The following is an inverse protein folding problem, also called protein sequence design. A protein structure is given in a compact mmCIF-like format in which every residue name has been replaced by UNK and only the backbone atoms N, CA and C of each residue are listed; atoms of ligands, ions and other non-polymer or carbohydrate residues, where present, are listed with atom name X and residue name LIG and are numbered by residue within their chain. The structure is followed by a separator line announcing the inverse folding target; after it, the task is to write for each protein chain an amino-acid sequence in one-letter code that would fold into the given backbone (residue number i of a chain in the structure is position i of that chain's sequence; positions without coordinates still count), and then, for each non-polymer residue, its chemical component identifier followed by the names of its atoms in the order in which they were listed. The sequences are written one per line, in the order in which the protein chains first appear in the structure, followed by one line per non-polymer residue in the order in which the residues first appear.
data_IF_522904443348
#
_entry.id   IF_522904443348
#
_cell.length_a   1.000
_cell.length_b   1.000
_cell.length_c   1.000
_cell.angle_alpha   90.00
_cell.angle_beta   90.00
_cell.angle_gamma   90.00
#
_symmetry.space_group_name_H-M   'P 1'
#
loop_
_entity.id
_entity.type
_entity.pdbx_description
1 polymer ?
#
# COMPACT_ATOMS: atom_id res chain seq x y z
N UNK A 1 -2.61 13.21 11.83
CA UNK A 1 -3.36 14.36 12.74
C UNK A 1 -4.22 13.49 13.56
N UNK A 2 -5.24 12.74 12.55
CA UNK A 2 -6.89 12.20 13.71
C UNK A 2 -5.77 11.04 14.78
N UNK A 3 -4.77 10.41 13.89
CA UNK A 3 -3.90 9.62 15.22
C UNK A 3 -3.37 10.18 16.83
N UNK A 4 -3.12 11.73 16.15
CA UNK A 4 -2.71 12.90 17.36
C UNK A 4 -3.92 13.25 18.11
N UNK A 5 -5.01 12.67 18.13
CA UNK A 5 -5.71 13.17 18.26
C UNK A 5 -6.40 14.76 18.08
N UNK A 6 -5.87 15.38 17.09
CA UNK A 6 -6.56 16.55 16.64
C UNK A 6 -8.00 16.69 16.13
N UNK A 7 -9.15 17.55 16.60
CA UNK A 7 -10.03 17.96 16.47
C UNK A 7 -10.66 17.40 15.25
N UNK A 8 -11.64 16.98 14.94
CA UNK A 8 -11.69 16.51 13.67
C UNK A 8 -12.26 17.31 12.08
N UNK A 9 -12.73 18.29 12.86
CA UNK A 9 -12.96 19.29 12.08
C UNK A 9 -11.92 20.26 11.34
N UNK A 10 -10.19 19.96 12.26
CA UNK A 10 -9.23 20.05 11.79
C UNK A 10 -8.42 19.05 10.69
N UNK A 11 -8.50 18.27 10.51
CA UNK A 11 -8.68 16.79 9.73
C UNK A 11 -9.23 17.25 8.68
N UNK A 12 -10.49 17.22 8.49
CA UNK A 12 -11.81 17.28 7.90
C UNK A 12 -11.10 18.61 6.97
N UNK A 13 -10.41 19.80 7.25
CA UNK A 13 -10.65 20.68 6.97
C UNK A 13 -8.94 20.49 5.27
N UNK A 14 -7.95 19.83 5.65
CA UNK A 14 -6.65 18.71 4.70
C UNK A 14 -7.71 18.30 3.75
N UNK A 15 -8.65 17.33 4.24
CA UNK A 15 -9.01 16.53 3.18
C UNK A 15 -9.93 17.33 2.09
N UNK A 16 -11.19 18.45 2.19
CA UNK A 16 -11.55 19.18 1.30
C UNK A 16 -10.48 20.05 0.67
N UNK A 17 -9.66 20.59 1.53
CA UNK A 17 -8.31 21.15 0.77
C UNK A 17 -7.75 20.79 -0.19
N UNK A 18 -7.10 19.67 -0.14
CA UNK A 18 -6.60 18.18 -0.84
C UNK A 18 -7.66 18.52 -1.97
N UNK A 19 -8.65 17.83 -1.81
CA UNK A 19 -10.22 17.56 -3.26
C UNK A 19 -10.20 18.79 -3.74
N UNK A 20 -10.27 19.83 -3.56
CA UNK A 20 -10.13 21.56 -3.80
C UNK A 20 -9.13 21.39 -5.16
N UNK A 21 -7.77 20.98 -4.52
CA UNK A 21 -6.80 21.27 -5.25
C UNK A 21 -6.08 20.37 -6.47
N UNK A 22 -7.10 19.03 -6.11
CA UNK A 22 -7.19 18.15 -7.07
C UNK A 22 -7.71 18.38 -9.09
N UNK A 23 -8.65 18.99 -8.09
CA UNK A 23 -9.21 19.62 -9.30
C UNK A 23 -9.15 21.29 -9.98
N UNK A 24 -8.18 21.98 -9.21
CA UNK A 24 -7.68 23.29 -9.65
C UNK A 24 -6.75 23.22 -10.57
N UNK A 25 -5.98 24.45 -10.98
CA UNK A 25 -5.38 24.67 -11.49
C UNK A 25 -3.98 24.78 -10.73
N UNK A 26 -2.65 24.19 -10.92
CA UNK A 26 -1.51 23.75 -10.87
C UNK A 26 -1.43 24.98 -9.37
N UNK A 27 -1.17 24.16 -8.05
CA UNK A 27 -1.02 25.30 -6.74
C UNK A 27 0.23 26.41 -6.88
N UNK A 28 1.44 26.08 -7.31
CA UNK A 28 1.82 26.90 -8.11
C UNK A 28 1.44 28.43 -8.53
N UNK A 29 0.86 28.04 -9.35
CA UNK A 29 0.22 29.45 -10.53
C UNK A 29 -0.75 30.33 -9.53
N UNK A 30 -1.29 29.58 -8.84
CA UNK A 30 -2.20 29.93 -7.98
C UNK A 30 -1.98 30.95 -6.67
N UNK A 31 -0.66 29.97 -6.14
CA UNK A 31 0.14 31.38 -5.48
C UNK A 31 0.96 32.57 -5.69
N UNK A 32 1.01 32.28 -6.77
CA UNK A 32 1.86 33.19 -7.52
C UNK A 32 0.69 34.52 -8.10
N UNK A 33 -0.52 33.74 -8.14
CA UNK A 33 -1.73 34.80 -8.87
C UNK A 33 -2.48 35.75 -7.59
N UNK A 34 -2.28 34.75 -6.76
CA UNK A 34 -2.91 35.52 -5.33
C UNK A 34 -4.28 34.42 -5.11
N UNK A 35 -4.91 33.96 -5.82
CA UNK A 35 -6.08 33.25 -6.06
C UNK A 35 -6.03 32.01 -4.88
N UNK A 36 -4.77 31.49 -4.36
CA UNK A 36 -5.22 30.89 -3.68
C UNK A 36 -5.85 30.67 -2.54
N UNK A 37 -6.08 31.76 -2.00
CA UNK A 37 -7.12 31.68 -0.87
C UNK A 37 -8.81 31.95 -1.05
N UNK A 38 -9.10 31.94 -2.55
CA UNK A 38 -9.93 32.32 -2.86
C UNK A 38 -10.88 30.86 -3.46
N UNK A 39 -9.64 29.36 -3.01
CA UNK A 39 -10.51 28.66 -3.38
C UNK A 39 -11.16 28.12 -1.98
N UNK A 40 -12.66 27.19 -2.15
CA UNK A 40 -13.22 26.62 -1.13
C UNK A 40 -12.37 25.92 -0.08
N UNK A 41 -12.81 25.76 0.86
CA UNK A 41 -11.63 25.31 2.19
C UNK A 41 -10.08 25.31 2.13
N UNK A 42 -9.84 26.21 0.97
CA UNK A 42 -8.81 26.96 1.46
C UNK A 42 -8.36 28.25 1.84
N UNK A 43 -8.09 27.86 3.67
CA UNK A 43 -7.35 28.98 4.41
C UNK A 43 -6.70 29.39 4.47
N UNK A 44 -6.47 30.92 5.29
CA UNK A 44 -4.92 31.54 5.53
C UNK A 44 -3.78 30.25 6.10
N UNK A 45 -4.27 29.65 6.96
CA UNK A 45 -3.61 28.38 7.32
C UNK A 45 -2.89 27.41 6.25
N UNK A 46 -4.16 26.68 5.77
CA UNK A 46 -3.55 26.08 4.53
C UNK A 46 -2.95 26.52 3.39
N UNK A 47 -3.16 27.90 3.06
CA UNK A 47 -2.44 28.59 1.85
C UNK A 47 -1.30 28.75 2.66
N UNK A 48 -0.39 28.85 4.22
CA UNK A 48 0.35 29.07 4.43
C UNK A 48 1.02 27.54 3.85
N UNK A 49 0.52 26.52 4.35
CA UNK A 49 1.27 25.52 4.37
C UNK A 49 1.75 25.22 2.94
N UNK A 50 0.80 25.19 1.71
CA UNK A 50 0.59 25.21 1.01
C UNK A 50 1.69 25.91 0.13
N UNK A 51 2.29 26.91 0.43
CA UNK A 51 3.56 28.12 0.18
C UNK A 51 4.29 27.44 0.82
N UNK A 52 4.63 27.07 2.43
CA UNK A 52 6.15 26.84 2.54
C UNK A 52 6.21 25.25 2.12
N UNK A 53 5.01 23.88 1.81
CA UNK A 53 5.90 22.87 0.89
C UNK A 53 6.41 23.33 -0.83
N UNK A 54 5.27 24.09 -1.09
CA UNK A 54 6.15 24.95 -2.78
C UNK A 54 7.43 25.28 -2.75
N UNK A 55 7.97 26.15 -1.58
CA UNK A 55 9.18 26.87 -1.39
C UNK A 55 10.60 26.07 -0.58
N UNK A 56 10.01 25.22 0.12
CA UNK A 56 10.67 24.46 0.91
C UNK A 56 10.43 22.57 0.84
N UNK A 57 9.84 22.25 -0.21
CA UNK A 57 9.73 21.14 -0.27
C UNK A 57 9.18 20.24 0.71
N UNK A 58 8.54 20.97 1.85
CA UNK A 58 8.24 20.22 3.13
C UNK A 58 7.64 20.71 4.23
N UNK A 59 6.88 20.64 4.78
CA UNK A 59 5.70 21.42 5.83
C UNK A 59 6.32 20.90 7.19
N UNK A 60 7.09 22.15 7.63
CA UNK A 60 7.03 22.08 9.31
C UNK A 60 6.36 21.19 10.26
N UNK A 61 4.92 21.80 10.00
CA UNK A 61 4.22 20.77 11.10
C UNK A 61 3.82 18.96 10.62
N UNK A 62 4.09 18.87 8.84
CA UNK A 62 4.42 17.64 9.03
C UNK A 62 5.50 16.69 9.56
N UNK A 63 6.41 17.54 9.61
CA UNK A 63 7.37 17.02 9.81
C UNK A 63 7.82 16.97 11.93
N UNK A 64 6.79 17.90 12.55
CA UNK A 64 6.93 18.04 13.45
C UNK A 64 5.74 16.59 13.90
N UNK A 65 4.69 16.14 13.43
CA UNK A 65 4.00 15.12 13.19
C UNK A 65 4.37 13.81 13.63
N UNK A 66 5.60 13.67 12.13
CA UNK A 66 6.49 12.72 11.56
C UNK A 66 7.32 12.03 12.74
N UNK A 67 8.03 13.15 13.44
CA UNK A 67 9.16 13.02 14.63
C UNK A 67 8.01 12.25 15.89
N UNK A 68 7.00 12.78 16.22
CA UNK A 68 5.97 11.59 17.21
C UNK A 68 5.44 10.77 17.21
N UNK A 69 4.78 10.68 15.62
CA UNK A 69 4.18 9.49 14.83
C UNK A 69 4.85 8.95 14.11
N UNK A 70 5.59 7.87 13.54
CA UNK A 70 6.49 7.79 12.97
C UNK A 70 5.02 7.62 11.48
N UNK A 71 5.53 7.85 10.39
CA UNK A 71 4.68 7.31 9.19
C UNK A 71 4.33 5.86 8.97
N UNK A 72 5.02 4.99 9.46
CA UNK A 72 4.90 3.70 9.38
C UNK A 72 3.62 2.98 9.91
N UNK A 73 3.30 4.11 11.39
CA UNK A 73 1.57 3.74 11.51
C UNK A 73 1.15 3.96 10.74
N UNK A 74 0.88 4.27 10.01
CA UNK A 74 0.01 4.13 8.33
C UNK A 74 0.22 2.77 8.29
N UNK A 75 0.67 2.03 8.23
CA UNK A 75 0.69 0.90 7.80
C UNK A 75 0.25 0.01 8.70
N UNK A 76 0.03 0.24 10.15
CA UNK A 76 -0.87 -0.28 11.29
C UNK A 76 -2.11 -0.35 11.26
N UNK A 77 -2.12 0.88 10.73
CA UNK A 77 -3.81 1.46 10.94
C UNK A 77 -4.43 1.07 9.46
N UNK A 78 -3.50 0.27 8.48
CA UNK A 78 -4.07 -0.30 7.20
C UNK A 78 -4.30 -2.11 7.44
N UNK A 79 -4.24 -2.15 8.44
CA UNK A 79 -4.35 -3.68 8.83
C UNK A 79 -5.85 -3.58 9.03
N UNK A 80 -6.52 -4.68 8.58
CA UNK A 80 -7.49 -4.99 8.83
C UNK A 80 -7.99 -5.46 10.35
N UNK A 81 -8.85 -4.88 11.02
CA UNK A 81 -8.98 -5.33 12.55
C UNK A 81 -8.19 -4.41 13.42
N UNK A 82 -7.52 -3.53 13.15
CA UNK A 82 -7.32 -2.07 13.45
C UNK A 82 -7.83 -1.16 13.67
N UNK A 83 -8.44 -0.81 14.81
CA UNK A 83 -8.92 0.73 14.49
C UNK A 83 -8.27 1.83 15.39
N UNK A 84 -8.49 3.52 14.60
CA UNK A 84 -7.82 4.33 15.35
C UNK A 84 -7.41 4.14 17.11
N UNK A 85 -8.06 3.89 17.71
CA UNK A 85 -8.25 3.47 18.89
C UNK A 85 -7.26 2.52 19.91
N UNK A 86 -7.11 1.06 18.24
CA UNK A 86 -6.93 0.58 19.25
C UNK A 86 -5.30 0.75 18.63
N UNK A 87 -4.87 0.93 17.27
CA UNK A 87 -3.39 1.21 16.92
C UNK A 87 -3.31 2.41 18.07
N UNK A 88 -3.78 3.23 18.33
CA UNK A 88 -3.24 4.78 19.53
C UNK A 88 -2.29 3.75 20.63
N UNK A 89 -3.55 3.04 21.76
CA UNK A 89 -2.99 1.63 22.65
C UNK A 89 -2.08 0.92 22.20
N UNK A 90 -1.95 0.69 21.27
CA UNK A 90 -0.83 -0.44 20.90
C UNK A 90 0.42 0.15 20.38
N UNK A 91 0.34 1.41 20.24
CA UNK A 91 1.88 2.48 20.06
C UNK A 91 1.81 3.02 21.75
N UNK A 92 0.76 3.29 22.25
CA UNK A 92 1.53 4.15 23.43
C UNK A 92 1.64 3.38 24.66
N UNK A 93 1.12 1.36 24.93
CA UNK A 93 1.32 0.87 25.42
C UNK A 93 2.64 -0.06 25.00
N UNK A 94 2.73 -0.60 24.06
CA UNK A 94 3.43 -1.44 23.37
C UNK A 94 4.45 -0.65 22.63
N UNK A 95 4.45 0.59 22.52
CA UNK A 95 5.46 0.73 21.59
C UNK A 95 5.34 0.40 20.17
N UNK A 96 4.27 -0.30 19.50
CA UNK A 96 3.99 -0.39 18.19
C UNK A 96 3.91 0.41 17.08
N UNK A 97 5.02 0.76 16.46
CA UNK A 97 5.06 1.59 15.49
C UNK A 97 4.73 1.52 14.07
N UNK A 98 5.26 -0.10 13.74
CA UNK A 98 5.50 -0.37 12.51
C UNK A 98 4.63 -1.96 12.43
N UNK A 99 4.82 -2.20 10.96
CA UNK A 99 4.10 -3.66 10.70
C UNK A 99 4.72 -4.51 11.07
N UNK A 100 5.91 -4.56 11.36
CA UNK A 100 7.54 -5.59 11.95
C UNK A 100 7.40 -5.42 13.54
N UNK A 101 6.82 -4.32 13.82
CA UNK A 101 6.63 -4.23 15.46
C UNK A 101 5.05 -5.02 15.95
N UNK A 102 4.19 -5.03 15.25
CA UNK A 102 2.89 -5.42 15.17
C UNK A 102 3.24 -6.91 15.19
N UNK A 103 3.60 -7.42 14.12
CA UNK A 103 4.29 -8.78 14.20
C UNK A 103 5.13 -9.52 14.89
N UNK A 104 6.16 -9.13 15.48
CA UNK A 104 6.61 -9.45 16.82
C UNK A 104 5.94 -9.23 17.99
N UNK A 105 5.39 -8.42 18.39
CA UNK A 105 4.53 -8.51 19.31
C UNK A 105 3.28 -9.67 19.36
N UNK A 106 2.49 -9.84 18.20
CA UNK A 106 1.66 -10.82 17.91
C UNK A 106 2.50 -12.88 17.81
N UNK A 107 3.94 -12.81 17.61
CA UNK A 107 4.86 -13.90 18.00
C UNK A 107 4.68 -13.73 19.62
N UNK A 108 5.47 -13.08 20.14
CA UNK A 108 5.84 -12.83 21.37
C UNK A 108 4.60 -13.64 21.97
N UNK A 109 3.43 -12.90 21.64
CA UNK A 109 2.32 -13.31 22.33
C UNK A 109 1.95 -11.87 23.91
N UNK A 110 2.40 -10.44 23.57
CA UNK A 110 2.79 -9.41 24.28
C UNK A 110 1.12 -8.68 23.99
N UNK A 111 0.64 -8.74 23.45
CA UNK A 111 -0.78 -8.15 22.87
C UNK A 111 -1.57 -9.13 24.00
N UNK A 112 -1.58 -10.34 24.45
CA UNK A 112 -2.23 -11.41 25.10
C UNK A 112 -2.55 -10.37 26.15
N UNK A 113 -4.47 -9.91 26.15
CA UNK A 113 -4.87 -9.18 27.71
C UNK A 113 -4.95 -8.18 27.58
N UNK A 114 -4.16 -7.36 26.33
CA UNK A 114 -4.95 -5.99 25.94
C UNK A 114 -6.23 -5.72 26.00
N UNK A 115 -7.11 -5.10 26.35
CA UNK A 115 -7.92 -4.91 26.67
C UNK A 115 -8.83 -4.49 24.94
N UNK A 116 -10.34 -5.36 24.78
CA UNK A 116 -10.34 -5.62 23.89
C UNK A 116 -10.23 -6.18 22.35
N UNK A 117 -9.35 -7.00 22.81
CA UNK A 117 -8.12 -7.94 21.81
C UNK A 117 -8.20 -8.93 22.44
N UNK A 118 -9.28 -9.89 22.43
CA UNK A 118 -9.73 -11.36 22.23
C UNK A 118 -9.17 -12.30 21.78
N UNK A 119 -8.62 -13.60 21.77
CA UNK A 119 -8.16 -14.41 20.64
C UNK A 119 -8.31 -14.31 19.39
N UNK A 120 -10.09 -14.08 19.31
CA UNK A 120 -10.64 -14.08 17.67
C UNK A 120 -10.03 -13.03 17.09
N UNK A 121 -9.94 -11.60 17.97
CA UNK A 121 -9.33 -10.51 17.23
C UNK A 121 -8.19 -10.34 16.83
N UNK A 122 -7.48 -10.95 17.69
CA UNK A 122 -5.17 -11.57 17.42
C UNK A 122 -5.44 -12.35 16.03
N UNK A 123 -5.62 -13.00 15.54
CA UNK A 123 -6.39 -14.28 14.94
C UNK A 123 -6.84 -13.19 13.04
N UNK A 124 -7.83 -12.40 13.83
CA UNK A 124 -8.20 -11.44 12.53
C UNK A 124 -7.10 -10.46 12.16
N UNK A 125 -6.19 -9.91 13.20
CA UNK A 125 -5.24 -9.29 13.36
C UNK A 125 -4.07 -10.10 11.89
N UNK A 126 -3.89 -11.22 12.76
CA UNK A 126 -2.45 -12.05 11.44
C UNK A 126 -3.11 -12.13 10.21
N UNK A 127 -4.55 -12.69 10.06
CA UNK A 127 -5.38 -12.96 8.84
C UNK A 127 -5.25 -11.18 7.80
N UNK A 128 -5.44 -10.12 8.51
CA UNK A 128 -4.91 -8.67 8.32
C UNK A 128 -3.90 -8.24 7.45
N UNK A 129 -2.79 -8.48 8.47
CA UNK A 129 -1.23 -8.45 8.02
C UNK A 129 -1.01 -8.78 6.66
N UNK A 130 -1.07 -9.91 6.74
CA UNK A 130 -1.30 -11.15 5.26
C UNK A 130 -1.98 -10.55 4.13
N UNK A 131 -3.12 -10.07 4.19
CA UNK A 131 -3.83 -9.31 3.22
C UNK A 131 -3.59 -8.10 2.90
N UNK A 132 -2.95 -7.03 3.55
CA UNK A 132 -2.58 -6.01 3.77
C UNK A 132 -0.94 -6.00 2.92
N UNK A 133 -0.21 -7.17 3.34
CA UNK A 133 1.03 -7.37 2.18
C UNK A 133 0.56 -7.99 1.00
N UNK A 134 0.28 -8.34 1.18
CA UNK A 134 -0.69 -9.43 -0.24
C UNK A 134 -1.11 -7.79 -1.61
N UNK A 135 -1.89 -6.94 -0.76
CA UNK A 135 -1.87 -5.61 -1.19
C UNK A 135 -0.87 -4.89 -2.09
N UNK A 136 -0.02 -4.80 -1.04
CA UNK A 136 1.10 -4.18 -1.06
C UNK A 136 1.91 -4.16 -2.22
N UNK A 137 1.90 -5.76 -2.62
CA UNK A 137 2.69 -6.35 -3.67
C UNK A 137 2.16 -6.36 -4.82
N UNK A 138 0.85 -5.63 -4.86
CA UNK A 138 -0.13 -5.80 -6.17
C UNK A 138 0.59 -4.68 -7.36
N UNK A 139 0.66 -5.42 -8.40
CA UNK A 139 1.14 -4.84 -9.29
C UNK A 139 -0.39 -4.09 -10.63
N UNK A 140 0.39 -3.01 -11.18
CA UNK A 140 -0.61 -2.27 -11.90
C UNK A 140 -0.75 -3.12 -13.33
N UNK A 141 -2.16 -3.31 -13.72
CA UNK A 141 -2.00 -4.06 -14.77
C UNK A 141 -0.91 -3.63 -16.19
N UNK A 142 -1.21 -2.16 -16.33
CA UNK A 142 -0.35 -1.74 -17.69
C UNK A 142 1.44 -1.86 -17.25
N UNK A 143 1.78 -2.30 -16.04
CA UNK A 143 3.31 -3.26 -15.53
C UNK A 143 3.15 -4.43 -16.16
N UNK A 144 1.62 -5.30 -15.29
CA UNK A 144 1.76 -6.83 -15.33
C UNK A 144 2.02 -7.40 -16.40
N UNK A 145 0.96 -7.04 -17.47
CA UNK A 145 0.87 -7.49 -18.77
C UNK A 145 1.76 -7.30 -19.65
N UNK A 146 2.72 -6.75 -20.09
CA UNK A 146 4.27 -6.74 -20.59
C UNK A 146 4.78 -7.85 -19.86
N UNK A 147 5.29 -8.24 -18.46
CA UNK A 147 5.94 -9.68 -18.15
C UNK A 147 5.04 -10.33 -18.39
N UNK A 148 4.12 -10.44 -18.09
CA UNK A 148 2.92 -11.58 -18.78
C UNK A 148 3.47 -12.10 -20.28
N UNK A 149 3.45 -11.24 -21.25
CA UNK A 149 3.91 -11.68 -22.73
C UNK A 149 4.75 -11.70 -22.83
N UNK A 150 6.21 -11.10 -22.13
CA UNK A 150 7.82 -11.51 -21.84
C UNK A 150 7.44 -13.44 -21.67
N UNK A 151 7.27 -13.25 -20.39
CA UNK A 151 7.22 -15.12 -19.90
C UNK A 151 6.23 -16.10 -20.85
N UNK A 152 5.42 -15.52 -21.49
CA UNK A 152 4.48 -16.23 -22.73
C UNK A 152 5.73 -16.73 -23.44
N UNK A 153 6.23 -15.62 -24.15
CA UNK A 153 7.27 -15.16 -25.55
C UNK A 153 8.64 -16.63 -24.87
N UNK A 154 9.28 -16.28 -24.38
CA UNK A 154 10.07 -16.97 -23.26
C UNK A 154 10.07 -18.81 -23.42
N UNK A 155 8.16 -19.28 -23.08
CA UNK A 155 7.54 -20.74 -22.73
C UNK A 155 8.03 -21.04 -24.18
N UNK A 156 6.75 -19.90 -24.64
CA UNK A 156 6.58 -20.43 -26.68
C UNK A 156 8.13 -20.43 -27.42
N UNK A 157 9.47 -19.99 -27.23
CA UNK A 157 10.51 -20.47 -27.92
C UNK A 157 11.20 -21.70 -27.39
N UNK A 158 10.29 -22.55 -26.25
CA UNK A 158 10.95 -23.58 -25.82
C UNK A 158 10.08 -24.51 -26.51
N UNK A 159 9.11 -24.74 -27.78
CA UNK A 159 8.71 -25.71 -27.97
C UNK A 159 7.93 -26.55 -27.25
N UNK A 160 7.85 -26.75 -26.20
CA UNK A 160 7.13 -27.97 -25.40
C UNK A 160 5.58 -27.64 -24.82
N UNK A 161 5.57 -26.46 -24.47
CA UNK A 161 4.57 -25.55 -24.31
C UNK A 161 3.58 -24.62 -25.51
N UNK A 162 2.32 -25.28 -25.31
CA UNK A 162 1.15 -24.82 -26.67
C UNK A 162 0.06 -24.01 -25.44
N UNK A 163 -0.87 -23.30 -26.48
CA UNK A 163 -1.92 -22.64 -25.73
C UNK A 163 -2.11 -21.83 -24.75
N UNK A 164 -0.32 -21.25 -24.57
CA UNK A 164 0.07 -20.39 -23.51
C UNK A 164 -1.12 -19.41 -23.31
N UNK A 165 -2.08 -18.53 -22.08
CA UNK A 165 -2.68 -17.61 -22.01
C UNK A 165 -2.36 -16.90 -20.87
N UNK A 166 -2.88 -15.88 -20.30
CA UNK A 166 -3.21 -14.99 -19.06
C UNK A 166 -4.19 -15.97 -18.53
N UNK A 167 -4.24 -16.21 -16.85
CA UNK A 167 -5.49 -16.23 -16.55
C UNK A 167 -5.87 -15.12 -15.05
N UNK A 168 -6.60 -15.99 -14.07
CA UNK A 168 -6.54 -15.00 -12.49
C UNK A 168 -6.89 -13.56 -13.04
N UNK A 169 -7.05 -12.56 -11.85
CA UNK A 169 -6.69 -11.23 -11.90
C UNK A 169 -6.26 -10.81 -13.43
N UNK A 170 -5.09 -10.72 -14.16
CA UNK A 170 -4.73 -10.56 -15.48
C UNK A 170 -5.62 -10.80 -16.42
N UNK A 171 -6.09 -11.95 -16.75
CA UNK A 171 -7.02 -12.00 -17.37
C UNK A 171 -8.32 -11.44 -17.89
N UNK A 172 -8.84 -11.02 -16.41
CA UNK A 172 -9.72 -10.63 -15.99
C UNK A 172 -10.07 -9.07 -16.17
N UNK A 173 -8.40 -8.56 -16.46
CA UNK A 173 -8.04 -7.25 -16.59
C UNK A 173 -8.13 -6.13 -15.88
N UNK A 174 -8.15 -6.96 -14.15
CA UNK A 174 -8.13 -6.14 -13.02
C UNK A 174 -7.14 -5.06 -13.59
N UNK A 175 -8.18 -3.18 -12.37
CA UNK A 175 -6.77 -2.49 -12.39
C UNK A 175 -5.10 -3.05 -11.57
N UNK A 176 -5.28 -3.86 -10.97
CA UNK A 176 -3.92 -4.36 -10.49
C UNK A 176 -4.03 -5.83 -10.13
N UNK A 177 -3.03 -6.46 -10.29
CA UNK A 177 -3.06 -7.65 -9.72
C UNK A 177 -1.75 -8.16 -8.64
N UNK A 178 -2.07 -9.41 -8.22
CA UNK A 178 -1.58 -9.75 -7.38
C UNK A 178 -0.11 -10.62 -7.38
N UNK A 179 -0.44 -11.93 -8.46
CA UNK A 179 0.38 -12.54 -9.36
C UNK A 179 -0.21 -12.38 -10.75
N UNK A 180 1.13 -13.03 -11.60
CA UNK A 180 0.69 -13.53 -12.74
C UNK A 180 0.37 -14.86 -13.09
N UNK A 181 -1.05 -15.48 -13.49
CA UNK A 181 -0.99 -16.72 -13.92
C UNK A 181 -0.84 -16.91 -15.33
N UNK A 182 0.13 -17.88 -15.63
CA UNK A 182 -0.14 -18.52 -16.85
C UNK A 182 -0.34 -19.84 -17.03
N UNK A 183 -1.47 -20.18 -17.87
CA UNK A 183 -1.80 -21.78 -17.72
C UNK A 183 -1.39 -21.77 -19.53
N UNK A 184 -0.84 -23.29 -19.67
CA UNK A 184 -0.49 -23.63 -20.91
C UNK A 184 -0.81 -25.18 -21.24
N UNK A 185 -0.98 -25.76 -22.08
CA UNK A 185 -1.09 -27.44 -22.09
C UNK A 185 0.76 -27.88 -22.91
N UNK A 186 1.01 -28.95 -22.16
CA UNK A 186 2.59 -29.80 -22.60
C UNK A 186 2.25 -31.40 -22.61
N UNK A 187 3.00 -32.12 -23.39
CA UNK A 187 2.64 -33.15 -23.16
C UNK A 187 4.37 -33.67 -22.50
N UNK A 188 5.43 -33.00 -22.14
CA UNK A 188 5.83 -32.61 -21.00
C UNK A 188 6.30 -31.41 -20.30
N UNK A 189 5.16 -31.60 -19.57
CA UNK A 189 5.26 -30.78 -18.36
C UNK A 189 6.28 -30.43 -17.49
N UNK A 190 7.24 -31.12 -17.14
CA UNK A 190 8.60 -30.85 -16.37
C UNK A 190 9.68 -30.13 -16.77
N UNK A 191 9.55 -30.33 -18.29
CA UNK A 191 10.78 -29.34 -19.44
C UNK A 191 9.95 -28.07 -19.37
N UNK A 192 8.59 -27.80 -19.47
CA UNK A 192 8.23 -26.39 -19.25
C UNK A 192 8.73 -25.74 -17.94
N UNK A 193 8.32 -26.03 -16.87
CA UNK A 193 8.82 -25.84 -15.44
C UNK A 193 9.95 -25.75 -15.23
N UNK A 194 11.37 -26.67 -15.73
CA UNK A 194 12.35 -26.49 -15.86
C UNK A 194 12.70 -25.23 -16.52
N UNK A 195 12.24 -25.16 -17.85
CA UNK A 195 12.82 -24.14 -18.46
C UNK A 195 12.39 -22.61 -17.99
N UNK A 196 10.86 -23.08 -17.25
CA UNK A 196 10.68 -21.26 -16.53
C UNK A 196 11.29 -21.15 -15.23
N UNK A 197 11.64 -22.20 -14.74
CA UNK A 197 12.46 -21.89 -13.13
C UNK A 197 13.78 -21.27 -13.67
N UNK A 198 14.75 -21.79 -15.33
CA UNK A 198 15.49 -20.83 -15.62
C UNK A 198 15.51 -19.46 -16.12
N UNK A 199 14.00 -19.61 -16.44
CA UNK A 199 14.09 -17.73 -16.92
C UNK A 199 15.22 -16.56 -16.00
N UNK A 200 15.84 -16.22 -16.39
CA UNK A 200 16.98 -15.07 -15.98
C UNK A 200 16.07 -14.15 -15.17
N UNK A 201 14.92 -13.69 -15.75
CA UNK A 201 13.83 -12.88 -14.81
C UNK A 201 13.81 -13.63 -13.56
N UNK A 202 13.62 -14.77 -13.26
CA UNK A 202 12.91 -14.99 -12.09
C UNK A 202 14.04 -15.24 -10.92
N UNK A 203 14.09 -14.05 -10.19
CA UNK A 203 15.06 -14.00 -8.85
C UNK A 203 14.79 -14.83 -7.48
N UNK A 204 13.69 -16.01 -7.78
CA UNK A 204 13.74 -16.89 -7.07
C UNK A 204 12.67 -17.99 -6.92
N UNK A 205 12.67 -19.62 -6.63
CA UNK A 205 11.56 -20.43 -7.17
C UNK A 205 10.85 -20.50 -5.59
N UNK A 206 9.96 -20.14 -5.14
CA UNK A 206 9.01 -20.64 -4.19
C UNK A 206 8.61 -22.06 -4.11
N UNK A 207 7.85 -22.70 -4.72
CA UNK A 207 7.60 -23.83 -5.12
C UNK A 207 7.94 -24.52 -6.68
N UNK A 208 8.15 -25.54 -6.76
CA UNK A 208 8.31 -26.71 -8.31
C UNK A 208 7.09 -27.59 -7.61
N UNK A 209 5.96 -27.75 -8.43
CA UNK A 209 5.12 -29.22 -8.27
C UNK A 209 4.99 -29.77 -9.96
#
# INVERSE_FOLDING_TARGET
MEFAGEPFFKFMAYERAAETLENAAPAAQLLASGELQALPGIGKTIAGRIAELLESGTIAYREELAARYPPTLLEVLGVQGIGMKTAQAMFADFGIASLADLEAALESGSLTGMPRLGKKSLENIKRGILAYKGRRTRTPLGRALPIARTAIAYLELGGKAANLTVAGSLRRAEATVGDIDIICTSREPGDVIARFVQWERAEAVLAEG
#
